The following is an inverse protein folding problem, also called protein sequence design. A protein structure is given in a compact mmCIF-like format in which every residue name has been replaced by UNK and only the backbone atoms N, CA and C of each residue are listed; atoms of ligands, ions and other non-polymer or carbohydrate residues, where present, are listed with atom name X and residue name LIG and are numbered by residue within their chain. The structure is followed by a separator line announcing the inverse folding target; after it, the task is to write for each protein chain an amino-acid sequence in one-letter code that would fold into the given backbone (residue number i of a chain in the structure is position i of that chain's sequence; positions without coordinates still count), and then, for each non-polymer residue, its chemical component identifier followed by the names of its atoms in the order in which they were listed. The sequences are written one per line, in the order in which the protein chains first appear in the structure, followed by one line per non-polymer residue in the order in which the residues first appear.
data_IF_296560317019
#
_entry.id   IF_296560317019
#
_cell.length_a   1.000
_cell.length_b   1.000
_cell.length_c   1.000
_cell.angle_alpha   90.00
_cell.angle_beta   90.00
_cell.angle_gamma   90.00
#
_symmetry.space_group_name_H-M   'P 1'
#
loop_
_entity.id
_entity.type
_entity.pdbx_description
1 polymer ?
#
# COMPACT_ATOMS: atom_id res chain seq x y z
N UNK A 1 4.03 18.50 16.53
CA UNK A 1 2.71 17.84 15.46
C UNK A 1 2.24 17.00 16.29
N UNK A 2 0.39 17.25 15.90
CA UNK A 2 -0.63 16.42 16.13
C UNK A 2 -1.12 15.04 15.82
N UNK A 3 -0.76 14.17 16.45
CA UNK A 3 -0.39 12.79 16.19
C UNK A 3 -1.93 12.44 16.46
N UNK A 4 -2.29 11.73 15.22
CA UNK A 4 -3.81 10.70 15.32
C UNK A 4 -3.58 9.24 15.58
N UNK A 5 -3.79 8.05 16.45
CA UNK A 5 -3.15 6.84 16.32
C UNK A 5 -4.98 6.26 15.74
N UNK A 6 -4.33 5.59 14.35
CA UNK A 6 -5.58 4.53 13.93
C UNK A 6 -5.48 3.30 13.99
N UNK A 7 -6.61 2.69 15.02
CA UNK A 7 -6.12 1.45 15.06
C UNK A 7 -7.89 0.79 14.70
N UNK A 8 -7.22 -0.02 13.68
CA UNK A 8 -8.73 -0.75 12.93
C UNK A 8 -9.01 -2.10 13.54
N UNK A 9 -9.90 -2.77 14.11
CA UNK A 9 -10.25 -3.64 14.99
C UNK A 9 -11.55 -4.07 14.08
N UNK A 10 -11.48 -6.12 14.28
CA UNK A 10 -12.06 -6.98 14.16
C UNK A 10 -11.99 -8.15 14.97
N UNK A 11 -13.08 -8.34 15.91
CA UNK A 11 -13.12 -9.22 17.00
C UNK A 11 -12.09 -9.46 17.84
N UNK A 12 -11.87 -8.08 18.35
CA UNK A 12 -10.64 -7.94 19.32
C UNK A 12 -10.55 -6.99 20.67
N UNK A 13 -11.86 -7.29 21.12
CA UNK A 13 -12.14 -7.01 22.46
C UNK A 13 -11.49 -7.29 23.50
N UNK A 14 -10.79 -8.45 23.30
CA UNK A 14 -9.79 -8.81 24.55
C UNK A 14 -8.53 -8.01 24.70
N UNK A 15 -7.55 -7.51 23.24
CA UNK A 15 -6.68 -6.77 23.48
C UNK A 15 -6.65 -5.50 23.05
N UNK A 16 -8.00 -5.26 22.70
CA UNK A 16 -8.05 -3.56 22.80
C UNK A 16 -8.11 -3.13 24.46
N UNK A 17 -8.89 -3.95 25.25
CA UNK A 17 -8.93 -3.73 26.86
C UNK A 17 -7.15 -3.28 27.41
N UNK A 18 -6.28 -4.34 26.86
CA UNK A 18 -5.02 -4.26 26.90
C UNK A 18 -4.26 -3.18 26.53
N UNK A 19 -4.63 -2.71 25.08
CA UNK A 19 -3.64 -2.27 24.57
C UNK A 19 -3.77 -0.53 24.34
N UNK A 20 -5.21 -0.24 24.11
CA UNK A 20 -6.03 1.28 24.30
C UNK A 20 -5.47 2.03 25.18
N UNK A 21 -5.47 1.50 26.48
CA UNK A 21 -4.74 2.12 27.99
C UNK A 21 -3.21 2.98 27.17
N UNK A 22 -2.46 1.67 26.87
CA UNK A 22 -0.68 2.10 26.63
C UNK A 22 -0.76 3.14 25.71
N UNK A 23 -1.50 2.97 24.15
CA UNK A 23 -1.72 3.51 23.63
C UNK A 23 -1.55 4.95 23.99
N UNK A 24 -3.13 5.18 24.45
CA UNK A 24 -3.24 6.28 25.06
C UNK A 24 -2.15 7.31 25.90
N UNK A 25 -1.60 6.22 26.92
CA UNK A 25 -0.29 6.67 27.54
C UNK A 25 1.24 7.23 26.55
N UNK A 26 1.23 6.53 25.78
CA UNK A 26 1.92 7.18 25.18
C UNK A 26 2.05 7.76 23.98
N UNK A 27 0.67 8.06 23.33
CA UNK A 27 0.61 9.04 22.61
C UNK A 27 0.18 10.15 23.19
N UNK A 28 -0.13 10.62 24.20
CA UNK A 28 -0.66 11.55 24.90
C UNK A 28 0.67 12.25 25.69
N UNK A 29 1.44 11.34 25.99
CA UNK A 29 3.49 11.80 26.20
C UNK A 29 3.60 12.55 24.91
N UNK A 30 3.31 12.09 23.46
CA UNK A 30 4.13 12.62 22.72
C UNK A 30 3.05 14.36 22.19
N UNK A 31 1.76 13.91 22.39
CA UNK A 31 1.45 15.60 22.21
C UNK A 31 0.28 15.65 23.09
N UNK A 32 -0.01 16.55 23.98
CA UNK A 32 -1.20 16.27 24.91
C UNK A 32 -2.86 16.15 24.59
N UNK A 33 -3.08 17.09 22.97
CA UNK A 33 -4.05 16.81 22.08
C UNK A 33 -3.95 15.80 21.36
N UNK A 34 -2.86 14.55 21.15
CA UNK A 34 -3.16 13.11 20.63
C UNK A 34 -4.90 12.86 20.68
N UNK A 35 -4.60 12.14 19.66
CA UNK A 35 -6.06 11.22 19.71
C UNK A 35 -5.55 9.76 19.46
N UNK A 36 -6.50 9.32 19.73
CA UNK A 36 -6.50 7.36 19.39
C UNK A 36 -8.12 7.03 19.00
N UNK A 37 -7.66 6.57 17.38
CA UNK A 37 -9.53 6.66 16.73
C UNK A 37 -9.18 5.08 16.49
N UNK A 38 -10.35 4.54 17.54
CA UNK A 38 -10.46 3.07 17.01
C UNK A 38 -11.80 2.78 15.99
N UNK A 39 -11.16 1.95 15.04
CA UNK A 39 -12.63 1.94 13.94
C UNK A 39 -12.95 0.28 13.75
N UNK A 40 -14.08 0.46 14.03
CA UNK A 40 -14.53 -1.21 14.17
C UNK A 40 -15.08 -1.65 12.92
N UNK A 41 -14.35 -2.79 12.17
CA UNK A 41 -14.77 -2.98 11.19
C UNK A 41 -15.68 -4.30 10.67
N UNK A 42 -16.84 -3.29 11.73
CA UNK A 42 -18.03 -4.61 12.01
C UNK A 42 -17.93 -6.07 12.53
N UNK A 43 -17.53 -5.97 13.44
CA UNK A 43 -17.42 -7.16 14.83
C UNK A 43 -18.72 -7.81 15.35
N UNK A 44 -18.83 -8.86 15.50
CA UNK A 44 -19.36 -9.74 15.88
C UNK A 44 -19.74 -10.06 17.66
N UNK A 45 -18.55 -10.15 18.42
CA UNK A 45 -18.25 -9.95 19.22
C UNK A 45 -18.15 -9.20 20.57
N UNK A 46 -17.74 -8.82 21.37
CA UNK A 46 -17.60 -7.50 22.20
C UNK A 46 -16.86 -6.51 21.97
N UNK A 47 -16.55 -6.12 20.82
CA UNK A 47 -15.56 -5.00 20.38
C UNK A 47 -16.28 -3.83 20.42
N UNK A 48 -17.32 -3.34 19.85
CA UNK A 48 -17.82 -2.54 20.07
C UNK A 48 -18.34 -1.95 21.55
N UNK A 49 -18.95 -2.88 22.34
CA UNK A 49 -19.47 -2.33 24.05
C UNK A 49 -18.02 -2.26 24.24
N UNK A 50 -16.70 -2.69 23.89
CA UNK A 50 -15.48 -2.22 24.91
C UNK A 50 -14.81 -1.16 23.88
N UNK A 51 -15.17 -0.96 22.72
CA UNK A 51 -14.77 0.35 22.46
C UNK A 51 -15.41 1.43 23.14
N UNK A 52 -16.98 1.58 23.19
CA UNK A 52 -17.47 2.99 24.10
C UNK A 52 -17.08 2.43 25.35
N UNK A 53 -16.98 1.31 25.99
CA UNK A 53 -15.90 1.74 27.66
C UNK A 53 -14.90 2.61 27.37
N UNK A 54 -14.19 2.48 26.37
CA UNK A 54 -12.46 2.70 26.31
C UNK A 54 -12.80 4.40 26.04
N UNK A 55 -13.64 4.52 24.90
CA UNK A 55 -14.11 6.00 24.82
C UNK A 55 -14.70 7.00 26.15
N UNK A 56 -15.44 6.42 26.78
CA UNK A 56 -15.79 6.20 27.68
C UNK A 56 -14.70 7.31 29.07
N UNK A 57 -14.35 6.27 29.14
CA UNK A 57 -12.94 6.05 30.08
C UNK A 57 -11.41 7.37 29.97
N UNK A 58 -11.54 7.33 28.54
CA UNK A 58 -10.77 8.25 27.77
C UNK A 58 -10.83 9.74 26.99
N UNK A 59 -10.67 10.57 27.62
CA UNK A 59 -11.44 11.69 26.01
C UNK A 59 -10.55 12.15 25.44
N UNK A 60 -9.32 10.93 24.91
CA UNK A 60 -8.66 11.18 23.70
C UNK A 60 -8.72 10.54 23.23
N UNK A 61 -10.01 9.44 22.98
CA UNK A 61 -10.68 8.21 22.05
C UNK A 61 -11.50 8.53 21.43
N UNK A 62 -11.15 8.57 20.06
CA UNK A 62 -12.54 8.84 19.53
C UNK A 62 -12.57 7.28 18.71
N UNK A 63 -14.60 7.20 18.35
CA UNK A 63 -14.51 5.69 17.36
C UNK A 63 -15.27 5.87 16.27
N UNK A 64 -15.14 4.93 15.46
CA UNK A 64 -15.79 4.65 13.79
C UNK A 64 -16.11 3.68 14.24
N UNK A 65 -17.56 3.12 13.61
CA UNK A 65 -18.83 2.26 13.63
C UNK A 65 -18.94 1.69 12.21
N UNK A 66 -18.51 0.84 12.10
CA UNK A 66 -18.83 0.45 10.87
C UNK A 66 -20.07 -0.92 10.74
N UNK A 67 -20.98 -0.85 9.99
CA UNK A 67 -22.21 -1.65 10.19
C UNK A 67 -21.75 -3.22 9.74
N UNK A 68 -21.07 -3.33 8.86
CA UNK A 68 -20.69 -4.83 8.61
C UNK A 68 -18.83 -4.60 7.82
N UNK A 69 -18.49 -6.13 8.03
CA UNK A 69 -17.05 -5.60 7.91
C UNK A 69 -16.83 -6.01 6.41
N UNK A 70 -15.91 -4.86 6.29
CA UNK A 70 -15.44 -4.05 4.84
C UNK A 70 -13.66 -4.29 4.38
N UNK A 71 -13.31 -4.91 5.59
CA UNK A 71 -12.09 -5.32 5.39
C UNK A 71 -11.04 -4.29 5.93
N UNK A 72 -9.58 -4.55 6.22
CA UNK A 72 -8.70 -4.00 6.98
C UNK A 72 -8.49 -2.61 6.26
N UNK A 73 -8.37 -2.55 5.27
CA UNK A 73 -7.81 -1.46 4.36
C UNK A 73 -8.65 -0.35 4.03
N UNK A 74 -10.06 -0.83 4.77
CA UNK A 74 -11.47 0.05 4.03
C UNK A 74 -11.59 1.15 5.58
N UNK A 75 -11.77 0.20 6.63
CA UNK A 75 -11.17 0.69 8.10
C UNK A 75 -10.30 1.64 8.10
N UNK A 76 -9.03 1.43 7.48
CA UNK A 76 -8.17 1.84 7.61
C UNK A 76 -7.76 3.65 6.77
N UNK A 77 -8.98 3.33 5.77
CA UNK A 77 -9.02 4.03 5.14
C UNK A 77 -10.04 5.64 5.53
N UNK A 78 -10.94 5.00 6.22
CA UNK A 78 -12.17 5.54 7.19
C UNK A 78 -11.41 6.54 8.24
N UNK A 79 -10.43 5.29 9.05
CA UNK A 79 -9.69 6.05 10.11
C UNK A 79 -9.02 7.35 9.66
N UNK A 80 -8.17 7.14 8.38
CA UNK A 80 -7.46 8.46 7.64
C UNK A 80 -8.02 10.12 7.26
N UNK A 81 -9.05 9.52 6.56
CA UNK A 81 -9.81 10.45 6.20
C UNK A 81 -10.24 11.11 7.73
N UNK A 82 -10.78 10.02 8.79
CA UNK A 82 -11.39 11.19 9.70
C UNK A 82 -10.28 11.84 10.90
N UNK A 83 -8.91 11.09 11.00
CA UNK A 83 -7.55 11.79 11.26
C UNK A 83 -7.59 13.18 10.97
N UNK A 84 -7.92 13.05 9.04
CA UNK A 84 -7.31 14.07 8.35
C UNK A 84 -8.16 15.34 8.54
N UNK A 85 -9.65 15.10 8.66
CA UNK A 85 -10.90 16.32 9.15
C UNK A 85 -10.56 16.81 10.38
N UNK A 86 -10.12 16.02 11.02
CA UNK A 86 -9.67 16.32 12.59
C UNK A 86 -8.61 16.84 13.11
N UNK A 87 -7.78 17.62 11.83
CA UNK A 87 -6.53 18.52 11.62
C UNK A 87 -5.44 17.64 12.10
N UNK A 88 -5.23 16.44 12.22
CA UNK A 88 -3.90 16.06 12.45
C UNK A 88 -2.72 15.96 11.30
N UNK A 89 -1.36 16.39 12.41
CA UNK A 89 -0.35 16.70 11.80
C UNK A 89 0.57 15.57 11.12
N UNK A 90 0.19 14.44 12.00
CA UNK A 90 1.06 12.93 12.04
C UNK A 90 -0.42 11.63 12.00
N UNK A 91 -0.67 10.98 11.18
CA UNK A 91 -1.02 9.56 10.96
C UNK A 91 -0.43 8.45 11.83
N UNK A 92 -0.97 8.08 12.45
CA UNK A 92 -0.11 6.34 12.98
C UNK A 92 -1.25 5.44 13.15
N UNK A 93 -0.61 4.55 12.40
CA UNK A 93 -0.81 3.32 11.48
C UNK A 93 -0.91 2.37 13.13
N UNK A 94 -1.83 1.71 13.50
CA UNK A 94 -1.01 0.43 14.47
C UNK A 94 -2.22 -0.59 15.13
N UNK A 95 -2.01 -2.04 14.78
CA UNK A 95 -2.81 -3.46 14.69
C UNK A 95 -3.34 -3.47 16.27
N UNK A 96 -4.78 -3.94 15.97
CA UNK A 96 -5.16 -4.15 17.19
C UNK A 96 -4.82 -5.77 18.45
N UNK A 97 -3.94 -6.36 17.62
CA UNK A 97 -3.61 -7.54 17.90
C UNK A 97 -2.86 -7.51 19.38
N UNK A 98 -2.53 -6.28 19.53
CA UNK A 98 -0.93 -5.90 20.35
C UNK A 98 0.54 -6.41 20.37
N UNK A 99 0.67 -6.72 18.92
CA UNK A 99 2.07 -6.93 18.96
C UNK A 99 2.90 -5.82 18.64
N UNK A 100 2.57 -4.94 18.48
CA UNK A 100 3.34 -3.76 18.42
C UNK A 100 3.41 -3.27 19.70
N UNK A 101 4.55 -2.11 19.88
CA UNK A 101 4.59 -1.74 21.26
C UNK A 101 4.04 -0.15 21.51
N UNK A 102 3.16 0.26 21.95
CA UNK A 102 2.97 1.56 21.85
C UNK A 102 4.48 2.77 22.69
N UNK A 103 5.07 1.94 23.23
CA UNK A 103 6.49 2.67 23.54
C UNK A 103 7.15 3.16 22.44
N UNK A 104 7.64 2.41 21.12
CA UNK A 104 8.22 3.12 20.30
C UNK A 104 7.93 3.86 19.59
N UNK A 105 6.19 4.60 20.02
CA UNK A 105 5.98 5.73 19.01
C UNK A 105 7.02 6.92 19.31
N UNK A 106 7.53 7.15 20.02
CA UNK A 106 9.11 8.19 20.20
C UNK A 106 9.93 8.33 19.46
N UNK A 107 10.00 6.63 18.97
CA UNK A 107 11.55 6.20 17.83
C UNK A 107 10.68 6.42 16.83
N UNK A 108 9.34 6.24 16.03
CA UNK A 108 8.75 6.75 15.09
C UNK A 108 8.85 7.90 14.77
N UNK A 109 8.47 8.83 15.76
CA UNK A 109 7.83 10.45 15.80
C UNK A 109 10.07 11.38 15.48
N UNK A 110 10.69 10.29 16.48
CA UNK A 110 12.06 11.24 15.92
C UNK A 110 12.58 10.77 14.63
N UNK A 111 12.49 9.97 14.03
CA UNK A 111 12.71 9.66 12.43
C UNK A 111 12.05 10.27 11.44
N UNK A 112 10.51 10.95 11.94
CA UNK A 112 9.98 11.85 10.82
C UNK A 112 10.32 13.31 11.27
N UNK A 113 11.04 13.36 12.54
CA UNK A 113 11.60 15.19 12.68
C UNK A 113 12.85 15.36 12.08
N UNK A 114 13.56 13.63 12.07
CA UNK A 114 14.77 14.34 10.97
C UNK A 114 14.77 13.78 9.76
N UNK A 115 13.41 13.87 8.89
CA UNK A 115 13.01 14.60 7.83
C UNK A 115 12.75 13.63 7.02
N UNK A 116 12.17 12.01 7.50
CA UNK A 116 11.16 11.20 7.27
C UNK A 116 9.99 11.51 6.50
N UNK A 117 8.81 11.44 5.91
CA UNK A 117 7.97 11.14 5.78
C UNK A 117 6.85 10.40 6.10
N UNK A 118 7.33 9.45 5.87
CA UNK A 118 6.73 7.94 6.27
C UNK A 118 7.73 7.46 6.94
N UNK A 119 7.59 6.48 8.44
CA UNK A 119 8.09 5.97 8.86
C UNK A 119 7.29 3.85 9.43
N UNK A 120 8.35 3.69 8.98
CA UNK A 120 7.87 1.88 9.10
C UNK A 120 8.71 1.33 10.19
N UNK A 121 7.54 0.77 11.50
CA UNK A 121 8.43 0.46 12.79
C UNK A 121 9.01 -1.15 12.22
N UNK A 122 9.94 -1.54 12.25
CA UNK A 122 10.30 -2.95 11.34
C UNK A 122 10.64 -3.73 12.28
N UNK A 123 10.29 -5.25 12.13
CA UNK A 123 10.41 -6.19 13.26
C UNK A 123 12.05 -7.33 12.85
N UNK A 124 13.21 -6.44 13.37
CA UNK A 124 14.41 -6.99 13.17
C UNK A 124 14.41 -8.38 13.79
N UNK A 125 14.34 -8.95 15.23
CA UNK A 125 14.59 -9.90 16.23
C UNK A 125 13.23 -10.54 15.62
N UNK A 126 12.59 -11.21 14.49
CA UNK A 126 11.69 -12.34 14.96
C UNK A 126 11.74 -13.76 15.35
N UNK A 127 11.40 -13.49 16.28
CA UNK A 127 11.21 -15.54 17.17
C UNK A 127 10.65 -16.42 16.30
N UNK A 128 10.14 -16.35 15.18
CA UNK A 128 9.40 -16.87 14.14
C UNK A 128 9.73 -18.35 13.82
N UNK A 129 9.25 -19.34 13.18
CA UNK A 129 9.22 -20.89 12.83
C UNK A 129 10.31 -20.17 11.78
N UNK A 130 11.41 -21.27 11.18
CA UNK A 130 11.89 -20.80 10.34
C UNK A 130 11.66 -20.71 9.35
N UNK A 131 10.62 -21.42 8.67
CA UNK A 131 9.81 -21.37 7.25
C UNK A 131 9.53 -20.05 7.02
N UNK A 132 9.01 -20.08 8.26
CA UNK A 132 7.57 -18.19 7.80
C UNK A 132 8.86 -17.35 7.99
N UNK A 133 10.01 -16.97 8.23
CA UNK A 133 11.47 -16.14 8.45
C UNK A 133 11.67 -16.40 7.00
N UNK A 134 11.98 -17.52 5.93
CA UNK A 134 12.30 -17.34 4.91
C UNK A 134 11.37 -17.04 4.22
N UNK A 135 10.47 -17.39 3.96
CA UNK A 135 9.24 -17.01 3.43
C UNK A 135 9.16 -15.61 2.76
N UNK A 136 9.26 -14.66 4.86
CA UNK A 136 9.68 -13.46 4.99
C UNK A 136 10.35 -12.42 4.06
N UNK A 137 11.71 -12.66 4.03
CA UNK A 137 12.22 -12.39 3.38
C UNK A 137 12.78 -12.62 1.87
N UNK A 138 12.09 -13.60 1.62
CA UNK A 138 11.86 -13.79 -0.24
C UNK A 138 11.03 -12.38 -0.52
N UNK A 139 9.78 -12.47 -0.10
CA UNK A 139 9.01 -11.63 -0.50
C UNK A 139 9.09 -9.80 0.05
N UNK A 140 10.03 -10.05 1.09
CA UNK A 140 10.50 -8.62 1.13
C UNK A 140 11.53 -8.05 0.64
N UNK A 141 12.71 -9.19 -0.05
CA UNK A 141 13.44 -8.82 -0.76
C UNK A 141 13.10 -8.31 -2.52
N UNK A 142 11.80 -9.28 -2.76
CA UNK A 142 11.47 -9.34 -3.85
C UNK A 142 10.62 -7.90 -4.14
N UNK A 143 9.72 -7.64 -3.39
CA UNK A 143 9.35 -6.32 -3.29
C UNK A 143 10.43 -5.32 -3.33
N UNK A 144 11.25 -5.07 -2.47
CA UNK A 144 12.26 -4.39 -2.42
C UNK A 144 12.90 -4.04 -3.92
N UNK A 145 12.94 -5.20 -4.56
CA UNK A 145 13.57 -5.32 -6.10
C UNK A 145 12.75 -4.87 -7.11
N UNK A 146 11.57 -5.10 -7.13
CA UNK A 146 10.40 -4.96 -7.75
C UNK A 146 9.95 -3.25 -7.44
N UNK A 147 10.03 -2.70 -6.37
CA UNK A 147 9.64 -1.45 -6.02
C UNK A 147 10.54 -0.29 -6.49
N UNK A 148 12.09 -0.57 -5.96
CA UNK A 148 13.04 0.20 -5.47
C UNK A 148 12.91 1.09 -4.29
N UNK A 149 12.11 0.56 -3.51
CA UNK A 149 11.58 1.42 -2.11
C UNK A 149 12.95 0.47 -1.23
N UNK A 150 13.52 1.15 -0.76
CA UNK A 150 14.13 1.17 0.56
C UNK A 150 13.50 0.57 1.66
N UNK A 151 14.00 -0.72 2.21
CA UNK A 151 13.20 -1.51 3.69
C UNK A 151 12.80 -2.89 3.96
N UNK A 152 13.20 -3.51 4.86
CA UNK A 152 13.24 -4.64 4.84
C UNK A 152 12.00 -5.33 5.56
N UNK A 153 10.73 -4.57 5.91
CA UNK A 153 9.62 -4.99 6.34
C UNK A 153 8.19 -4.13 5.80
N UNK A 154 7.95 -4.86 4.95
CA UNK A 154 7.10 -3.63 3.87
C UNK A 154 5.43 -4.00 4.58
N UNK A 155 5.38 -5.02 5.18
CA UNK A 155 4.19 -5.98 6.04
C UNK A 155 3.88 -5.53 7.47
N UNK A 156 4.74 -4.72 7.96
CA UNK A 156 4.64 -3.64 9.36
C UNK A 156 3.50 -2.87 9.25
N UNK A 157 2.56 -3.82 10.40
CA UNK A 157 1.12 -2.85 10.67
C UNK A 157 1.51 -1.55 11.30
N UNK A 158 2.61 -1.20 11.54
CA UNK A 158 3.22 -0.02 12.54
C UNK A 158 4.00 0.88 11.52
N UNK A 159 3.17 2.06 11.60
CA UNK A 159 3.74 3.29 10.49
C UNK A 159 3.19 4.41 11.36
N UNK A 160 4.01 5.30 11.26
CA UNK A 160 3.71 6.81 11.33
C UNK A 160 4.08 7.46 10.01
N UNK A 161 2.92 8.36 9.42
CA UNK A 161 3.39 9.25 8.41
C UNK A 161 2.70 10.73 8.64
N UNK A 162 3.48 11.91 7.83
CA UNK A 162 2.77 13.20 7.86
C UNK A 162 1.23 13.13 7.10
N UNK A 163 0.91 14.27 7.48
CA UNK A 163 -0.73 13.94 6.91
C UNK A 163 -0.57 14.31 5.75
N UNK A 164 0.38 14.78 5.06
CA UNK A 164 0.54 14.96 3.33
C UNK A 164 0.19 13.13 3.09
N UNK A 165 1.43 12.37 3.50
CA UNK A 165 1.54 11.26 3.02
C UNK A 165 0.37 10.55 3.07
N UNK A 166 -0.35 10.58 4.21
CA UNK A 166 -1.91 9.74 4.45
C UNK A 166 -2.86 10.60 3.31
N UNK A 167 -2.92 11.94 3.09
CA UNK A 167 -4.06 12.30 2.03
C UNK A 167 -3.43 11.58 0.87
N UNK A 168 -2.30 11.19 0.67
CA UNK A 168 -1.84 11.08 -0.58
C UNK A 168 -2.30 8.83 -0.85
N UNK A 169 -1.95 8.72 0.28
CA UNK A 169 -2.07 6.94 0.19
C UNK A 169 -3.60 6.47 0.33
N UNK A 170 -4.63 7.23 0.97
CA UNK A 170 -5.73 7.12 1.49
C UNK A 170 -6.89 6.80 0.12
N UNK A 171 -6.33 7.35 -0.88
CA UNK A 171 -7.56 7.09 -2.41
C UNK A 171 -6.68 5.27 -2.67
N UNK A 172 -5.71 4.69 -2.48
CA UNK A 172 -5.25 3.64 -2.85
C UNK A 172 -5.32 2.82 -1.53
N UNK A 173 -6.07 3.40 -0.74
CA UNK A 173 -6.39 2.07 0.31
C UNK A 173 -7.63 1.25 0.03
N UNK A 174 -7.30 0.34 -0.89
CA UNK A 174 -8.17 -0.96 -0.98
C UNK A 174 -7.84 -1.97 -0.70
N UNK A 175 -8.86 -3.38 -0.71
CA UNK A 175 -8.19 -4.70 -0.71
C UNK A 175 -6.98 -4.90 0.42
N UNK A 176 -5.77 -5.36 0.15
CA UNK A 176 -4.84 -5.68 0.32
C UNK A 176 -3.83 -4.54 0.66
N UNK A 177 -4.09 -3.51 -0.21
CA UNK A 177 -2.81 -2.43 -0.05
C UNK A 177 -2.34 -1.87 0.88
N UNK A 178 -2.75 -1.59 2.04
CA UNK A 178 -2.49 -1.28 3.33
C UNK A 178 -1.12 -2.35 3.53
N UNK A 179 -1.06 -3.08 3.63
CA UNK A 179 0.56 -3.72 2.86
C UNK A 179 1.49 -3.22 2.43
N UNK A 180 1.42 -1.83 1.27
CA UNK A 180 2.18 -1.40 0.29
C UNK A 180 2.07 -0.24 0.60
N UNK A 181 2.02 0.27 1.60
CA UNK A 181 1.53 1.52 2.18
C UNK A 181 3.78 2.57 1.69
N UNK A 182 4.19 2.00 2.59
CA UNK A 182 5.38 2.12 2.20
C UNK A 182 6.17 1.97 0.80
N UNK A 183 6.14 0.82 0.03
CA UNK A 183 6.10 0.85 -1.52
C UNK A 183 5.23 2.39 -2.01
N UNK A 184 4.11 2.86 -2.25
CA UNK A 184 3.17 3.67 -2.25
C UNK A 184 3.65 5.04 -2.60
N UNK A 185 3.98 5.32 -1.13
CA UNK A 185 4.45 6.88 -0.77
C UNK A 185 5.86 6.87 -1.19
N UNK A 186 6.77 5.86 -0.90
CA UNK A 186 8.11 5.73 -2.13
C UNK A 186 7.68 6.11 -3.50
N UNK A 187 6.69 5.74 -3.82
CA UNK A 187 6.55 5.99 -5.77
C UNK A 187 5.87 7.38 -6.10
N UNK A 188 5.33 7.64 -4.74
CA UNK A 188 4.74 9.23 -5.04
C UNK A 188 5.72 10.41 -4.49
N UNK A 189 7.23 10.25 -4.15
CA UNK A 189 7.89 10.32 -3.84
C UNK A 189 8.49 11.12 -2.38
N UNK A 190 7.60 10.07 -1.64
CA UNK A 190 8.26 10.40 -0.39
C UNK A 190 9.04 9.82 0.22
N UNK A 191 9.91 10.57 1.29
CA UNK A 191 11.26 9.91 1.91
C UNK A 191 10.73 8.90 2.93
N UNK A 192 10.68 7.54 3.12
CA UNK A 192 10.82 6.58 3.52
C UNK A 192 11.60 6.12 4.35
N UNK A 193 11.17 5.84 5.47
CA UNK A 193 12.45 5.42 6.91
C UNK A 193 12.16 4.03 7.54
N UNK A 194 12.94 2.98 7.98
CA UNK A 194 12.45 2.35 8.70
C UNK A 194 13.33 2.38 10.40
N UNK A 195 12.38 1.94 11.15
CA UNK A 195 13.02 1.82 12.72
C UNK A 195 12.75 0.75 13.52
N UNK A 196 13.88 0.13 14.00
CA UNK A 196 13.91 -1.32 14.42
C UNK A 196 13.16 -1.22 15.60
N UNK A 197 11.62 -1.80 16.09
CA UNK A 197 10.86 -1.90 16.98
C UNK A 197 11.04 -3.22 17.61
N UNK A 198 10.43 -3.43 19.12
CA UNK A 198 10.29 -4.44 19.51
C UNK A 198 8.96 -5.26 19.15
N UNK A 199 8.50 -6.04 19.01
CA UNK A 199 7.83 -7.19 18.60
C UNK A 199 7.09 -8.30 19.67
N UNK A 200 5.74 -8.01 20.04
CA UNK A 200 5.81 -8.51 21.05
C UNK A 200 4.79 -9.98 20.60
N UNK A 201 4.48 -11.92 21.30
CA UNK A 201 3.85 -12.47 20.81
C UNK A 201 2.52 -11.85 21.11
N UNK A 202 1.44 -12.52 19.47
CA UNK A 202 0.13 -12.13 20.07
C UNK A 202 -0.49 -12.31 21.40
N UNK A 203 -1.46 -11.40 21.73
CA UNK A 203 -1.85 -11.70 23.16
C UNK A 203 -2.96 -12.57 23.34
N UNK A 204 -3.91 -12.40 22.36
CA UNK A 204 -5.07 -14.01 21.86
C UNK A 204 -5.11 -14.07 20.34
N UNK A 205 -5.62 -15.01 19.84
CA UNK A 205 -6.03 -15.53 18.72
C UNK A 205 -5.49 -16.37 18.60
N UNK A 206 -5.46 -17.17 17.27
CA UNK A 206 -4.98 -18.01 16.34
C UNK A 206 -4.59 -17.98 15.25
N UNK A 207 -3.44 -18.18 14.61
CA UNK A 207 -3.10 -17.24 12.57
C UNK A 207 -3.74 -18.34 12.04
N UNK A 208 -4.58 -17.69 11.16
CA UNK A 208 -5.23 -18.89 10.25
C UNK A 208 -4.88 -18.66 8.27
N UNK A 209 -3.29 -19.29 8.23
CA UNK A 209 -2.58 -19.06 7.54
C UNK A 209 -1.48 -20.19 7.06
N UNK A 210 -2.26 -20.57 5.68
CA UNK A 210 -2.22 -21.52 4.74
C UNK A 210 -0.67 -20.87 3.15
N UNK A 211 -0.27 -22.02 2.64
CA UNK A 211 0.38 -21.48 1.66
C UNK A 211 -0.33 -20.67 0.18
N UNK A 212 -1.83 -21.40 0.58
CA UNK A 212 -2.73 -19.82 -0.30
C UNK A 212 -2.29 -17.86 0.07
N UNK A 213 -1.52 -17.85 0.78
CA UNK A 213 -1.33 -16.41 1.20
C UNK A 213 -0.37 -16.01 0.22
N UNK A 214 0.74 -17.09 0.03
CA UNK A 214 1.54 -16.77 -0.90
C UNK A 214 1.59 -16.29 -2.10
N UNK A 215 0.96 -16.75 -2.86
CA UNK A 215 0.21 -16.95 -3.98
C UNK A 215 -0.47 -15.65 -4.21
N UNK A 216 -1.32 -15.45 -2.80
CA UNK A 216 -1.86 -14.04 -3.01
C UNK A 216 -1.16 -12.74 -2.81
N UNK A 217 -0.36 -12.81 -1.86
CA UNK A 217 0.81 -11.75 -1.66
C UNK A 217 1.51 -11.81 -2.82
N UNK A 218 1.95 -12.28 -4.12
CA UNK A 218 2.96 -12.52 -5.21
C UNK A 218 1.97 -11.79 -5.90
N UNK A 219 0.34 -12.54 -6.11
CA UNK A 219 -0.73 -11.84 -7.23
C UNK A 219 -0.48 -9.88 -6.83
N UNK A 220 -0.85 -9.90 -5.53
CA UNK A 220 -0.75 -8.49 -5.04
C UNK A 220 -0.07 -7.77 -5.55
N UNK A 221 1.63 -8.52 -5.21
CA UNK A 221 2.39 -7.60 -5.70
C UNK A 221 3.21 -6.85 -7.12
N UNK A 222 2.20 -8.31 -7.63
CA UNK A 222 2.51 -7.64 -9.52
C UNK A 222 1.19 -6.63 -9.66
N UNK A 223 0.64 -6.94 -9.06
CA UNK A 223 -0.70 -5.82 -9.28
C UNK A 223 -0.29 -4.47 -8.77
N UNK A 224 0.37 -4.60 -7.42
CA UNK A 224 0.79 -3.29 -7.25
C UNK A 224 2.19 -2.57 -7.74
N UNK A 225 3.22 -3.30 -8.07
CA UNK A 225 4.31 -3.01 -9.14
C UNK A 225 3.50 -2.43 -10.65
N UNK A 226 2.24 -3.45 -11.33
CA UNK A 226 1.39 -2.60 -12.40
C UNK A 226 0.84 -1.33 -12.38
N UNK A 227 0.06 -1.15 -11.24
CA UNK A 227 -0.32 -0.14 -10.88
C UNK A 227 0.53 1.23 -10.35
N UNK A 228 1.38 0.92 -10.15
CA UNK A 228 2.39 1.77 -9.93
C UNK A 228 3.10 2.22 -10.72
N UNK A 229 3.98 0.99 -11.76
CA UNK A 229 4.69 1.65 -12.99
C UNK A 229 3.95 1.85 -14.25
N UNK A 230 2.71 1.89 -14.22
CA UNK A 230 1.67 1.64 -15.81
C UNK A 230 0.63 2.63 -14.88
N UNK A 231 0.33 2.88 -14.19
CA UNK A 231 -0.96 3.52 -14.06
C UNK A 231 -1.40 4.91 -14.79
N UNK A 232 -0.41 5.56 -15.71
CA UNK A 232 -0.28 6.45 -16.35
C UNK A 232 -0.43 6.29 -17.63
N UNK A 233 0.38 5.30 -17.72
CA UNK A 233 0.37 4.86 -19.48
C UNK A 233 0.67 3.37 -20.10
N UNK A 234 -0.77 2.83 -19.05
CA UNK A 234 -0.77 1.40 -19.34
C UNK A 234 -0.79 0.97 -21.18
N UNK A 235 -0.71 1.81 -21.88
CA UNK A 235 -0.54 1.28 -23.46
C UNK A 235 1.13 0.97 -23.86
N UNK A 236 1.70 1.57 -22.67
CA UNK A 236 3.18 1.08 -23.14
C UNK A 236 3.68 -0.43 -22.78
N UNK A 237 3.08 -0.69 -21.93
CA UNK A 237 3.31 -2.40 -21.46
C UNK A 237 2.39 -3.56 -22.76
N UNK A 238 0.99 -3.17 -22.35
CA UNK A 238 0.38 -3.80 -23.30
C UNK A 238 0.62 -3.69 -24.88
N UNK A 239 1.01 -2.26 -25.36
CA UNK A 239 1.61 -2.48 -26.55
C UNK A 239 2.96 -2.93 -27.07
N UNK A 240 3.82 -2.82 -26.00
CA UNK A 240 4.78 -3.25 -26.24
C UNK A 240 5.01 -5.12 -26.32
N UNK A 241 3.98 -5.61 -25.65
CA UNK A 241 3.95 -7.13 -25.49
C UNK A 241 3.56 -7.39 -26.67
N UNK A 242 1.87 -6.78 -27.12
CA UNK A 242 1.13 -7.17 -28.24
C UNK A 242 2.01 -6.69 -29.48
N UNK A 243 2.87 -5.82 -29.91
CA UNK A 243 3.07 -5.45 -30.94
C UNK A 243 4.01 -6.46 -31.42
N UNK A 244 5.05 -6.97 -30.05
CA UNK A 244 6.14 -8.07 -30.57
C UNK A 244 5.04 -9.72 -31.16
N UNK A 245 4.28 -9.32 -30.12
CA UNK A 245 3.48 -10.73 -30.61
C UNK A 245 3.05 -10.89 -32.06
N UNK A 246 2.20 -9.68 -32.09
CA UNK A 246 1.66 -9.71 -33.41
C UNK A 246 2.37 -10.30 -34.75
N UNK A 247 3.71 -9.35 -34.15
CA UNK A 247 4.89 -9.16 -35.62
C UNK A 247 5.60 -10.53 -36.07
N UNK A 248 5.69 -11.10 -34.04
CA UNK A 248 6.17 -12.66 -34.57
C UNK A 248 4.85 -13.64 -35.39
N UNK A 249 3.95 -13.65 -34.61
CA UNK A 249 2.94 -14.16 -35.68
C UNK A 249 2.84 -13.83 -37.28
N UNK A 250 3.29 -12.26 -37.82
CA UNK A 250 3.10 -12.32 -39.15
C UNK A 250 3.99 -12.78 -39.63
N UNK A 251 5.03 -12.78 -39.37
CA UNK A 251 6.69 -13.05 -39.58
C UNK A 251 6.46 -14.98 -39.75
N UNK A 252 5.82 -15.58 -39.04
CA UNK A 252 5.30 -17.22 -38.78
C UNK A 252 4.75 -17.61 -40.10
N UNK A 253 3.14 -16.14 -40.19
CA UNK A 253 2.45 -16.69 -41.56
C UNK A 253 2.93 -16.71 -42.71
N UNK A 254 3.93 -15.34 -42.32
CA UNK A 254 4.50 -15.02 -44.16
C UNK A 254 5.42 -16.02 -44.35
N UNK A 255 6.11 -16.87 -43.39
CA UNK A 255 7.43 -18.08 -43.73
C UNK A 255 6.64 -18.72 -44.19
N UNK A 256 5.47 -19.24 -43.50
CA UNK A 256 4.30 -20.20 -44.01
C UNK A 256 4.02 -20.29 -45.33
N UNK A 257 3.71 -18.66 -45.96
CA UNK A 257 2.76 -18.77 -47.12
C UNK A 257 4.34 -18.68 -48.01
N UNK A 258 4.86 -18.08 -47.63
CA UNK A 258 6.47 -17.95 -49.03
C UNK A 258 6.84 -19.52 -49.34
N UNK A 259 6.93 -20.13 -48.02
CA UNK A 259 7.12 -22.17 -47.77
C UNK A 259 6.10 -22.58 -48.85
N UNK A 260 4.71 -22.40 -48.63
CA UNK A 260 3.57 -22.44 -49.63
C UNK A 260 3.83 -22.59 -50.84
N UNK A 261 3.87 -21.26 -51.43
CA UNK A 261 4.21 -20.80 -52.67
C UNK A 261 5.24 -21.11 -53.42
N UNK A 262 6.10 -21.28 -53.01
CA UNK A 262 7.76 -21.83 -53.66
C UNK A 262 7.80 -23.29 -53.71
N UNK A 263 7.55 -24.41 -52.49
CA UNK A 263 7.60 -25.18 -52.66
C UNK A 263 6.60 -26.55 -52.72
N UNK A 264 4.91 -25.68 -52.77
CA UNK A 264 3.77 -26.54 -53.04
C UNK A 264 3.45 -27.32 -51.89
N UNK A 265 3.83 -27.17 -50.58
CA UNK A 265 3.65 -27.85 -49.33
C UNK A 265 2.56 -27.57 -49.10
N UNK A 266 1.66 -28.77 -48.00
CA UNK A 266 0.31 -28.18 -47.60
C UNK A 266 0.64 -27.50 -45.95
N UNK A 267 0.17 -26.55 -46.07
CA UNK A 267 0.59 -25.88 -44.50
C UNK A 267 -0.61 -25.94 -43.45
N UNK A 268 -1.92 -26.59 -43.53
CA UNK A 268 -3.06 -26.75 -43.03
C UNK A 268 -2.90 -27.74 -41.55
N UNK A 269 -2.34 -28.57 -41.94
CA UNK A 269 -2.00 -29.31 -40.73
C UNK A 269 -0.65 -28.91 -39.94
N UNK A 270 0.34 -28.48 -39.91
CA UNK A 270 0.79 -27.62 -39.34
C UNK A 270 0.56 -26.76 -38.23
N UNK A 271 1.00 -27.19 -37.05
CA UNK A 271 0.94 -26.76 -35.53
C UNK A 271 1.38 -25.14 -35.50
N UNK A 272 2.63 -24.99 -36.39
CA UNK A 272 2.95 -23.60 -36.45
C UNK A 272 1.91 -22.76 -37.29
N UNK A 273 1.19 -23.37 -38.48
CA UNK A 273 -0.12 -22.29 -38.70
C UNK A 273 -1.43 -21.39 -37.52
N UNK A 274 -1.03 -22.92 -36.95
CA UNK A 274 -2.35 -22.39 -35.36
C UNK A 274 -1.43 -21.43 -34.55
N UNK A 275 0.06 -21.71 -34.31
CA UNK A 275 0.49 -20.46 -33.61
C UNK A 275 0.54 -19.30 -34.01
N UNK A 276 1.07 -19.27 -35.32
CA UNK A 276 1.19 -17.87 -35.94
C UNK A 276 -0.18 -16.86 -35.79
N UNK A 277 -1.58 -17.75 -35.76
CA UNK A 277 -2.82 -17.15 -36.07
C UNK A 277 -3.15 -16.76 -34.60
N UNK A 278 -3.14 -17.39 -33.65
CA UNK A 278 -2.81 -17.21 -32.11
C UNK A 278 -1.90 -16.03 -31.99
N UNK A 279 -0.69 -16.32 -32.12
CA UNK A 279 0.36 -14.78 -31.77
C UNK A 279 -0.29 -13.62 -32.24
N UNK A 280 -1.08 -13.68 -33.43
CA UNK A 280 -1.57 -12.31 -34.25
C UNK A 280 -2.87 -11.61 -33.41
N UNK A 281 -3.65 -12.84 -32.91
CA UNK A 281 -4.60 -12.63 -32.25
C UNK A 281 -4.57 -12.11 -30.84
N UNK A 282 -3.81 -12.55 -30.62
CA UNK A 282 -2.97 -12.08 -29.14
C UNK A 282 -2.64 -10.81 -29.17
N UNK A 283 -1.64 -10.59 -30.05
CA UNK A 283 -0.87 -9.74 -30.22
C UNK A 283 -2.11 -7.84 -30.45
N UNK A 284 -2.97 -8.48 -31.57
CA UNK A 284 -3.81 -7.29 -31.40
C UNK A 284 -4.92 -6.80 -30.40
N UNK A 285 -5.22 -8.56 -29.39
CA UNK A 285 -6.12 -8.51 -28.61
C UNK A 285 -5.01 -7.45 -27.15
N UNK A 286 -3.67 -7.89 -27.29
CA UNK A 286 -3.00 -7.12 -26.14
C UNK A 286 -3.19 -5.45 -26.86
N UNK A 287 -2.95 -5.12 -27.90
CA UNK A 287 -2.94 -3.60 -28.51
C UNK A 287 -4.47 -2.98 -27.60
N UNK A 288 -5.58 -3.76 -28.44
CA UNK A 288 -6.94 -3.03 -27.92
C UNK A 288 -6.83 -3.00 -26.40
N UNK A 289 -6.83 -3.94 -25.40
CA UNK A 289 -6.47 -3.88 -24.02
C UNK A 289 -5.61 -2.17 -23.69
N UNK A 290 -4.48 -2.10 -24.03
CA UNK A 290 -3.69 -0.98 -23.97
C UNK A 290 -4.49 0.02 -24.32
N UNK A 291 -4.96 0.22 -25.13
CA UNK A 291 -5.50 1.76 -25.99
C UNK A 291 -7.01 1.97 -24.74
N UNK A 292 -7.90 1.15 -24.44
CA UNK A 292 -8.98 0.92 -23.86
C UNK A 292 -8.20 0.99 -22.50
N UNK A 293 -7.13 0.88 -22.12
CA UNK A 293 -6.62 1.08 -20.76
C UNK A 293 -6.31 2.44 -20.33
N UNK A 294 -5.45 3.02 -21.47
CA UNK A 294 -5.53 4.36 -21.54
C UNK A 294 -6.87 5.61 -21.78
N UNK A 295 -7.81 5.08 -22.54
CA UNK A 295 -9.24 5.61 -21.98
C UNK A 295 -9.72 5.88 -20.84
N UNK A 296 -9.09 4.41 -20.03
CA UNK A 296 -9.70 4.50 -18.91
C UNK A 296 -9.18 5.61 -17.76
N UNK A 297 -7.73 5.26 -18.12
CA UNK A 297 -7.38 6.72 -17.35
C UNK A 297 -7.49 8.11 -17.64
N UNK A 298 -7.64 8.32 -18.80
CA UNK A 298 -7.51 9.75 -19.42
C UNK A 298 -9.29 9.82 -19.23
N UNK A 299 -10.49 9.07 -18.87
CA UNK A 299 -11.31 9.25 -18.33
C UNK A 299 -11.41 10.05 -16.78
N UNK A 300 -10.51 8.57 -16.03
CA UNK A 300 -10.16 8.93 -14.71
C UNK A 300 -9.61 10.75 -14.61
N UNK A 301 -8.28 11.06 -15.19
CA UNK A 301 -7.86 12.39 -15.07
C UNK A 301 -8.97 13.01 -14.84
N UNK A 302 -10.22 13.16 -16.33
CA UNK A 302 -11.00 14.38 -16.66
C UNK A 302 -12.25 14.29 -15.22
N UNK A 303 -12.31 12.97 -14.73
CA UNK A 303 -13.32 13.10 -13.92
C UNK A 303 -12.90 13.87 -12.44
N UNK A 304 -11.59 14.12 -12.49
CA UNK A 304 -10.35 14.75 -11.03
C UNK A 304 -11.00 16.11 -10.95
N UNK A 305 -11.58 17.01 -10.65
CA UNK A 305 -11.67 18.31 -10.84
C UNK A 305 -10.32 18.67 -9.90
N UNK A 306 -9.48 19.47 -10.68
CA UNK A 306 -8.47 19.74 -9.93
C UNK A 306 -7.66 19.69 -8.63
N UNK A 307 -6.98 18.75 -8.51
CA UNK A 307 -6.12 19.41 -7.40
C UNK A 307 -5.00 19.76 -8.18
N UNK A 308 -5.14 21.31 -7.82
CA UNK A 308 -4.15 22.62 -8.14
C UNK A 308 -2.91 21.61 -7.11
N UNK A 309 -2.46 21.11 -7.94
CA UNK A 309 -0.61 20.92 -7.54
C UNK A 309 0.12 21.98 -7.16
N UNK A 310 -0.38 22.36 -5.62
CA UNK A 310 0.20 23.24 -4.81
C UNK A 310 1.71 23.13 -5.06
N UNK A 311 2.37 24.06 -5.37
CA UNK A 311 4.05 24.52 -5.87
C UNK A 311 4.16 23.81 -4.71
N UNK A 312 5.07 22.58 -4.40
CA UNK A 312 6.02 22.17 -3.10
C UNK A 312 6.74 23.38 -2.88
N UNK A 313 7.23 24.61 -3.93
CA UNK A 313 8.08 25.78 -3.50
C UNK A 313 7.60 26.96 -3.30
N UNK A 314 7.69 27.43 -2.57
CA UNK A 314 7.31 28.85 -1.87
C UNK A 314 8.19 29.60 -2.58
N UNK A 315 8.62 29.86 -3.61
CA UNK A 315 9.55 30.98 -4.00
C UNK A 315 9.54 31.90 -3.40
N UNK A 316 8.87 32.53 -2.72
CA UNK A 316 8.61 33.59 -1.70
C UNK A 316 9.94 33.66 -0.53
N UNK A 317 9.82 32.26 0.28
CA UNK A 317 10.75 31.88 0.88
C UNK A 317 12.50 31.63 0.45
N UNK A 318 12.77 31.12 -0.58
CA UNK A 318 13.72 31.40 -1.67
C UNK A 318 14.59 32.42 -1.85
N UNK A 319 13.72 33.63 -1.85
CA UNK A 319 13.96 34.94 -2.45
C UNK A 319 14.18 35.47 -0.75
N UNK A 320 13.22 35.51 -0.10
CA UNK A 320 13.70 35.87 1.62
C UNK A 320 14.92 35.23 2.02
N UNK A 321 15.51 34.02 2.02
CA UNK A 321 16.96 33.31 2.58
C UNK A 321 18.03 33.92 1.65
N UNK A 322 17.63 34.17 0.10
CA UNK A 322 19.15 34.66 -0.68
C UNK A 322 19.50 36.25 -0.16
N UNK A 323 18.64 37.07 0.42
CA UNK A 323 18.59 38.02 0.94
C UNK A 323 19.18 38.48 1.90
N UNK A 324 18.84 37.40 2.98
CA UNK A 324 19.82 37.09 4.49
C UNK A 324 21.21 36.62 4.32
N UNK A 325 21.59 36.28 3.33
CA UNK A 325 23.01 35.52 3.39
C UNK A 325 23.86 36.89 2.29
N UNK A 326 23.49 38.16 1.69
CA UNK A 326 24.25 39.14 1.68
C UNK A 326 24.11 40.53 2.40
N UNK A 327 23.64 40.35 3.45
CA UNK A 327 23.95 41.60 4.45
C UNK A 327 24.77 40.56 5.68
#
# INVERSE_FOLDING_TARGET
MLPWVVIPALNEADNLRVLVPRVVEHAVALHPDARVLLVNDGSTDDTAEVMRTLAAAHPSVELEMLRHNRGKAAALRIGFERALEGGADVVVMMDADGQDDPAELPALAAALAEGADLVTGARLTRRDRFVKRTTSRVYNRTTALLSGAPGNDFNSGFKMMRAEVAADVVPMLYGEMHRYLTVVAHDLGHRVAEVPVEHHPRMSGSSKYGLARFWRGFADLVTVRFLLSYENRPSHLFGGIGSACFVLGGLVLAYLTVLKIVTGATIGDRPLLLAGVLLVLVGLQLLLFGLLAELVVHARQQARPGRDVRPTYDAGRLVADLRRTDA
#
